data_IF_139336113931
#
_entry.id   IF_139336113931
#
_cell.length_a   1.000
_cell.length_b   1.000
_cell.length_c   1.000
_cell.angle_alpha   90.00
_cell.angle_beta   90.00
_cell.angle_gamma   90.00
#
_symmetry.space_group_name_H-M   'P 1'
#
loop_
_entity.id
_entity.type
_entity.pdbx_description
1 polymer ?
#
# COMPACT_ATOMS: atom_id res chain seq x y z
N UNK A 1 29.00 25.19 59.50
CA UNK A 1 29.78 25.17 58.27
C UNK A 1 29.28 23.67 57.71
N UNK A 2 28.44 23.09 57.20
CA UNK A 2 28.11 21.60 56.92
C UNK A 2 27.99 21.58 55.31
N UNK A 3 28.84 20.71 54.30
CA UNK A 3 29.07 20.37 53.57
C UNK A 3 28.31 19.40 52.88
N UNK A 4 27.59 19.58 51.96
CA UNK A 4 27.01 18.87 50.87
C UNK A 4 27.66 18.06 50.19
N UNK A 5 27.05 16.87 49.71
CA UNK A 5 27.57 15.95 48.19
C UNK A 5 26.94 16.52 47.24
N UNK A 6 27.77 16.61 46.32
CA UNK A 6 27.36 16.57 44.69
C UNK A 6 26.81 15.31 44.31
N UNK A 7 25.48 15.93 43.31
CA UNK A 7 24.63 14.93 42.99
C UNK A 7 25.44 15.36 41.39
N UNK A 8 26.19 13.61 41.34
CA UNK A 8 26.37 13.01 39.75
C UNK A 8 25.17 12.74 39.19
N UNK A 9 24.72 13.61 37.91
CA UNK A 9 23.80 12.79 36.74
C UNK A 9 24.36 11.95 36.22
N UNK A 10 23.85 10.72 36.48
CA UNK A 10 23.98 10.03 35.73
C UNK A 10 23.80 10.18 33.78
N UNK A 11 24.09 9.82 33.39
CA UNK A 11 23.78 9.67 31.92
C UNK A 11 23.30 7.89 31.94
N UNK A 12 22.02 7.79 31.50
CA UNK A 12 21.26 6.70 31.28
C UNK A 12 21.77 6.58 29.46
N UNK A 13 22.25 6.00 29.34
CA UNK A 13 22.66 4.91 27.98
C UNK A 13 21.65 3.95 28.48
N UNK A 14 20.76 3.86 27.40
CA UNK A 14 19.22 3.14 26.94
C UNK A 14 19.76 2.24 26.48
N UNK A 15 20.29 1.14 26.53
CA UNK A 15 20.44 -0.11 25.39
C UNK A 15 19.21 -0.82 24.93
N UNK A 16 19.29 0.31 23.77
CA UNK A 16 18.01 -0.37 22.83
C UNK A 16 18.25 -1.44 22.27
N UNK A 17 17.41 -1.81 22.25
CA UNK A 17 17.68 -3.50 21.39
C UNK A 17 17.27 -3.42 19.37
N UNK A 18 18.78 -3.68 19.38
CA UNK A 18 19.18 -3.63 18.56
C UNK A 18 17.52 -3.84 17.02
N UNK A 19 16.61 -3.66 17.08
CA UNK A 19 15.60 -3.90 16.18
C UNK A 19 15.89 -2.78 15.36
N UNK A 20 15.92 -3.03 13.78
CA UNK A 20 15.62 -2.22 12.61
C UNK A 20 15.13 -1.26 12.89
N UNK A 21 15.24 -0.29 12.60
CA UNK A 21 13.79 1.13 12.47
C UNK A 21 13.02 0.37 11.23
N UNK A 22 11.84 0.30 11.87
CA UNK A 22 10.42 0.38 10.63
C UNK A 22 9.72 1.69 10.81
N UNK A 23 9.36 1.74 9.69
CA UNK A 23 8.47 3.13 9.18
C UNK A 23 7.06 2.46 8.64
N UNK A 24 6.27 3.26 8.91
CA UNK A 24 4.97 2.64 9.65
C UNK A 24 4.40 4.57 9.11
N UNK A 25 3.89 3.80 7.19
CA UNK A 25 3.07 5.06 6.47
C UNK A 25 1.51 4.60 6.60
N UNK A 26 0.53 5.32 7.13
CA UNK A 26 -1.14 5.14 6.51
C UNK A 26 -1.43 6.65 5.52
N UNK A 27 -1.57 5.42 4.49
CA UNK A 27 -2.08 5.98 2.91
C UNK A 27 -3.13 5.97 2.69
N UNK A 28 -4.30 7.23 1.88
CA UNK A 28 -5.03 6.69 1.38
C UNK A 28 -5.33 5.78 0.42
N UNK A 29 -6.37 5.26 -0.27
CA UNK A 29 -6.65 4.51 -1.40
C UNK A 29 -5.71 5.00 -2.69
N UNK A 30 -5.49 5.89 -2.69
CA UNK A 30 -4.72 6.73 -4.18
C UNK A 30 -3.44 7.16 -3.66
N UNK A 31 -2.54 6.01 -2.67
CA UNK A 31 -1.28 6.07 -2.42
C UNK A 31 -0.74 7.61 -1.96
N UNK A 32 -1.57 8.33 -1.20
CA UNK A 32 -1.25 9.71 -0.59
C UNK A 32 -1.21 9.49 0.97
N UNK A 33 -0.36 9.73 1.40
CA UNK A 33 0.47 10.01 3.24
C UNK A 33 -0.73 10.55 3.70
N UNK A 34 -1.44 10.11 4.47
CA UNK A 34 -1.87 10.74 5.86
C UNK A 34 -1.46 11.19 6.77
N UNK A 35 -0.54 9.87 7.01
CA UNK A 35 0.56 10.10 8.89
C UNK A 35 1.65 8.87 8.31
N UNK A 36 2.62 9.34 8.84
CA UNK A 36 4.05 8.54 8.64
C UNK A 36 4.63 8.37 10.30
N UNK A 37 5.06 7.47 10.30
CA UNK A 37 6.20 7.32 11.86
C UNK A 37 7.32 8.00 11.87
N UNK A 38 7.88 8.49 12.87
CA UNK A 38 9.07 9.68 12.91
C UNK A 38 10.16 8.92 12.41
N UNK A 39 10.63 7.35 12.24
CA UNK A 39 11.38 6.13 11.76
C UNK A 39 11.75 6.83 10.54
N UNK A 40 10.78 7.60 9.62
CA UNK A 40 10.98 8.01 8.47
C UNK A 40 12.57 9.09 8.34
N UNK A 41 12.74 9.32 9.38
CA UNK A 41 14.11 10.81 9.66
C UNK A 41 15.31 9.86 9.58
N UNK A 42 14.69 8.82 11.02
CA UNK A 42 16.25 7.92 10.52
C UNK A 42 16.46 6.55 9.24
N UNK A 43 15.50 6.21 8.74
CA UNK A 43 15.51 5.68 7.37
C UNK A 43 16.00 6.22 6.46
N UNK A 44 15.12 7.65 5.69
CA UNK A 44 15.40 8.36 4.52
C UNK A 44 15.72 10.00 5.28
N UNK A 45 16.09 10.32 5.80
CA UNK A 45 16.05 11.61 6.96
C UNK A 45 14.95 12.44 6.45
N UNK A 46 14.17 12.38 5.58
CA UNK A 46 12.68 13.25 6.17
C UNK A 46 11.91 13.61 7.34
N UNK A 47 11.46 14.42 7.77
CA UNK A 47 10.34 14.76 8.19
C UNK A 47 9.23 14.26 8.21
N UNK A 48 8.24 13.47 8.81
CA UNK A 48 6.91 13.07 8.35
C UNK A 48 6.26 14.26 8.12
N UNK A 49 6.68 15.26 8.50
CA UNK A 49 5.32 16.56 7.50
C UNK A 49 5.76 16.95 6.46
N UNK A 50 6.83 16.08 5.86
CA UNK A 50 6.99 16.08 4.62
C UNK A 50 6.63 15.97 3.60
N UNK A 51 6.13 14.38 4.30
CA UNK A 51 5.67 13.54 3.60
C UNK A 51 3.63 14.16 3.70
N UNK A 52 3.21 14.25 4.61
CA UNK A 52 2.34 14.37 4.75
C UNK A 52 1.19 15.00 3.90
N UNK A 53 -0.01 14.58 3.22
CA UNK A 53 -0.54 14.77 2.38
C UNK A 53 0.09 14.90 0.98
N UNK A 54 1.18 14.16 0.72
CA UNK A 54 1.49 13.72 -0.82
C UNK A 54 1.83 12.23 -1.52
N UNK A 55 2.23 12.31 -2.43
CA UNK A 55 1.47 11.29 -2.87
C UNK A 55 3.24 9.95 -2.57
N UNK A 56 3.17 8.84 -2.46
CA UNK A 56 4.25 8.44 -1.82
C UNK A 56 5.19 8.01 -3.01
N UNK A 57 4.53 8.37 -3.95
CA UNK A 57 5.12 8.17 -5.85
C UNK A 57 6.25 9.36 -5.94
N UNK A 58 6.30 10.80 -5.26
CA UNK A 58 7.14 11.73 -4.96
C UNK A 58 7.94 11.39 -4.48
N UNK A 59 8.89 9.99 -3.79
CA UNK A 59 9.46 9.71 -2.37
C UNK A 59 10.04 8.44 -3.32
N UNK A 60 9.46 8.26 -4.31
CA UNK A 60 10.45 6.44 -4.92
C UNK A 60 11.09 6.76 -5.65
N UNK A 61 12.31 6.06 -6.30
CA UNK A 61 12.96 5.99 -7.67
C UNK A 61 12.39 5.88 -8.88
N UNK A 62 11.85 6.15 -9.84
CA UNK A 62 11.37 5.83 -10.89
C UNK A 62 11.51 4.64 -11.55
N UNK A 63 12.78 4.04 -10.98
CA UNK A 63 12.69 2.68 -11.57
C UNK A 63 11.66 1.62 -10.44
N UNK A 64 11.35 2.46 -9.63
CA UNK A 64 10.29 1.52 -8.39
C UNK A 64 8.96 2.18 -8.70
N UNK A 65 8.59 2.63 -9.56
CA UNK A 65 7.11 3.38 -10.37
C UNK A 65 6.55 2.05 -10.53
N UNK A 66 6.64 1.29 -11.14
CA UNK A 66 5.81 -0.04 -11.34
C UNK A 66 5.80 -0.60 -10.58
N UNK A 67 6.34 -1.10 -10.04
CA UNK A 67 6.46 -1.82 -8.51
C UNK A 67 5.61 -1.37 -7.59
N UNK A 68 5.49 -0.17 -7.08
CA UNK A 68 4.33 0.47 -6.32
C UNK A 68 3.17 0.34 -7.41
N UNK A 69 3.06 0.78 -8.39
CA UNK A 69 1.43 0.55 -9.28
C UNK A 69 0.98 -0.89 -9.16
N UNK A 70 2.10 -2.04 -9.42
CA UNK A 70 1.71 -3.27 -9.25
C UNK A 70 1.05 -3.60 -7.95
N UNK A 71 1.93 -3.44 -7.13
CA UNK A 71 1.38 -3.34 -5.59
C UNK A 71 0.05 -2.76 -5.27
N UNK A 72 -0.36 -1.51 -5.64
CA UNK A 72 -1.81 -0.78 -5.30
C UNK A 72 -2.57 -1.62 -6.28
N UNK A 73 -2.43 -1.92 -7.56
CA UNK A 73 -3.57 -2.33 -7.93
C UNK A 73 -3.90 -3.57 -7.60
N UNK A 74 -2.98 -4.78 -7.18
CA UNK A 74 -3.12 -5.64 -6.11
C UNK A 74 -3.81 -6.14 -5.11
N UNK A 75 -3.42 -4.65 -4.61
CA UNK A 75 -5.13 -4.28 -3.39
C UNK A 75 -6.05 -4.21 -3.77
N UNK A 76 -5.93 -3.08 -4.67
CA UNK A 76 -7.58 -2.78 -5.33
C UNK A 76 -8.01 -3.90 -5.71
N UNK A 77 -7.38 -5.07 -6.30
CA UNK A 77 -8.48 -6.45 -7.04
C UNK A 77 -8.62 -7.03 -5.91
N UNK A 78 -7.95 -6.78 -4.60
CA UNK A 78 -8.17 -7.92 -3.28
C UNK A 78 -9.67 -7.21 -2.67
N UNK A 79 -9.99 -5.66 -2.61
CA UNK A 79 -11.00 -5.10 -2.24
C UNK A 79 -11.79 -5.27 -2.92
N UNK A 80 -11.75 -5.75 -4.61
CA UNK A 80 -12.90 -5.59 -5.18
C UNK A 80 -13.54 -7.08 -5.43
N UNK A 81 -12.46 -7.96 -5.77
CA UNK A 81 -12.78 -9.49 -5.39
C UNK A 81 -13.30 -9.79 -3.85
N UNK A 82 -13.22 -9.59 -2.93
CA UNK A 82 -13.75 -10.15 -1.75
C UNK A 82 -15.29 -8.85 -1.38
N UNK A 83 -15.59 -7.79 -2.09
CA UNK A 83 -16.32 -7.17 -1.90
C UNK A 83 -17.09 -7.87 -3.00
N UNK A 84 -17.19 -8.22 -4.11
CA UNK A 84 -17.93 -8.62 -4.82
C UNK A 84 -18.33 -10.04 -4.78
N UNK A 85 -17.34 -10.91 -3.92
CA UNK A 85 -17.84 -12.25 -3.39
C UNK A 85 -19.15 -12.43 -2.55
N UNK A 86 -19.48 -10.87 -1.76
CA UNK A 86 -19.88 -10.93 -0.54
C UNK A 86 -21.23 -10.41 -1.10
N UNK A 87 -21.22 -9.55 -2.24
CA UNK A 87 -22.07 -8.37 -2.74
C UNK A 87 -21.90 -8.65 -4.22
N UNK A 88 -22.70 -9.33 -5.30
CA UNK A 88 -22.66 -9.34 -6.27
C UNK A 88 -22.94 -8.05 -7.43
N UNK A 89 -23.57 -7.21 -6.51
CA UNK A 89 -23.66 -6.35 -7.27
C UNK A 89 -23.14 -4.77 -6.78
N UNK A 90 -22.18 -5.10 -6.22
CA UNK A 90 -20.92 -4.16 -5.72
C UNK A 90 -19.89 -3.84 -7.31
N UNK A 91 -20.13 -2.60 -7.64
CA UNK A 91 -19.40 -2.27 -8.62
C UNK A 91 -18.00 -1.32 -8.31
N UNK A 92 -18.09 -0.73 -7.32
CA UNK A 92 -16.87 0.44 -7.05
C UNK A 92 -16.63 0.75 -5.52
N UNK A 93 -15.52 0.80 -5.65
CA UNK A 93 -15.43 1.22 -3.92
C UNK A 93 -15.64 2.15 -4.24
N UNK A 94 -16.10 2.95 -2.79
CA UNK A 94 -17.14 4.33 -2.30
C UNK A 94 -15.67 5.33 -1.76
N UNK A 95 -16.18 6.58 -1.85
CA UNK A 95 -15.06 7.68 -1.85
C UNK A 95 -14.52 7.15 -0.38
N UNK A 96 -13.30 7.23 -0.38
CA UNK A 96 -12.53 6.71 1.47
C UNK A 96 -11.88 8.19 1.66
N UNK A 97 -11.96 7.98 3.11
CA UNK A 97 -11.03 9.33 3.84
C UNK A 97 -9.77 9.88 3.20
N UNK A 98 -10.14 11.33 3.19
CA UNK A 98 -9.48 11.83 2.91
C UNK A 98 -8.29 12.13 3.79
N UNK A 99 -6.69 12.45 3.22
CA UNK A 99 -5.42 12.13 4.06
C UNK A 99 -5.64 13.66 5.05
N UNK A 100 -6.37 14.59 5.10
CA UNK A 100 -6.46 15.49 5.69
C UNK A 100 -7.65 15.24 6.91
N UNK A 101 -8.11 14.06 6.80
CA UNK A 101 -9.54 13.98 7.92
C UNK A 101 -8.76 13.44 9.05
N UNK A 102 -9.08 14.08 10.36
CA UNK A 102 -8.86 14.33 11.75
C UNK A 102 -8.67 12.46 12.08
N UNK A 103 -9.59 11.67 11.66
CA UNK A 103 -9.72 9.93 11.70
C UNK A 103 -8.06 9.58 11.75
N UNK A 104 -7.47 10.41 11.12
CA UNK A 104 -5.82 9.94 11.06
C UNK A 104 -4.67 10.40 12.24
N UNK A 105 -5.13 11.61 12.70
CA UNK A 105 -4.07 11.80 13.74
C UNK A 105 -5.22 11.41 15.09
N UNK A 106 -6.88 11.66 15.00
CA UNK A 106 -7.30 10.97 16.47
C UNK A 106 -7.22 9.84 17.09
N UNK A 107 -7.21 8.93 15.92
CA UNK A 107 -6.61 7.54 15.90
C UNK A 107 -5.30 7.27 16.84
N UNK A 108 -4.95 5.90 17.62
CA UNK A 108 -4.04 5.78 18.20
C UNK A 108 -3.35 4.89 16.63
N UNK A 109 -1.68 5.19 16.53
CA UNK A 109 -0.92 4.12 15.71
C UNK A 109 -1.39 2.76 15.31
N UNK A 110 -1.56 2.01 17.19
CA UNK A 110 -1.96 0.85 17.14
C UNK A 110 -2.85 0.37 16.42
N UNK A 111 -4.07 0.96 16.78
CA UNK A 111 -5.40 0.68 16.38
C UNK A 111 -5.21 1.14 14.31
N UNK A 112 -4.52 2.02 14.01
CA UNK A 112 -4.48 2.43 12.33
C UNK A 112 -3.79 1.59 12.21
N UNK A 113 -2.73 0.23 12.86
CA UNK A 113 -2.04 -0.81 12.52
C UNK A 113 -3.05 -2.07 12.22
N UNK A 114 -3.98 -1.84 12.71
CA UNK A 114 -5.04 -3.61 12.11
C UNK A 114 -5.35 -3.55 11.05
N UNK A 115 -5.43 -4.61 10.63
CA UNK A 115 -5.48 -4.75 9.13
C UNK A 115 -7.01 -5.41 9.27
N UNK A 116 -7.92 -4.75 7.91
CA UNK A 116 -8.76 -5.47 7.12
C UNK A 116 -9.10 -6.98 7.34
N UNK A 117 -10.42 -7.15 7.99
CA UNK A 117 -10.94 -8.38 7.67
C UNK A 117 -10.86 -8.38 5.97
N UNK A 118 -10.28 -9.58 5.26
CA UNK A 118 -9.84 -10.30 4.14
C UNK A 118 -8.97 -9.47 3.33
N UNK A 119 -8.16 -8.69 3.93
CA UNK A 119 -7.09 -7.80 3.58
C UNK A 119 -6.28 -9.05 3.18
N UNK A 120 -5.62 -8.81 2.26
CA UNK A 120 -4.36 -9.60 2.01
C UNK A 120 -2.98 -8.84 1.82
N UNK A 121 -1.93 -9.15 2.44
CA UNK A 121 -0.84 -8.45 2.45
C UNK A 121 0.38 -8.83 1.23
N UNK A 122 1.09 -7.82 0.93
CA UNK A 122 1.94 -7.93 -0.24
C UNK A 122 3.36 -7.12 0.09
N UNK A 123 4.21 -7.64 -0.21
CA UNK A 123 5.82 -7.08 0.15
C UNK A 123 6.44 -7.50 -1.19
N UNK A 124 7.36 -6.14 -1.31
CA UNK A 124 8.27 -5.85 -2.81
C UNK A 124 9.51 -5.23 -2.34
N UNK A 125 10.68 -4.84 -3.27
CA UNK A 125 11.65 -4.04 -2.72
C UNK A 125 11.67 -2.32 -2.90
N UNK A 126 11.38 -1.62 -2.94
CA UNK A 126 11.64 -0.56 -3.04
C UNK A 126 12.45 0.59 -2.83
N UNK A 127 12.86 0.84 -4.52
CA UNK A 127 14.23 1.63 -4.04
C UNK A 127 13.32 3.34 -4.13
N UNK A 128 14.16 3.86 -2.81
CA UNK A 128 13.16 5.16 -2.28
C UNK A 128 14.42 6.32 -1.80
N UNK A 129 13.61 7.57 -2.81
CA UNK A 129 14.54 8.69 -2.76
C UNK A 129 15.59 9.11 -1.18
N UNK A 130 16.04 9.37 -0.93
CA UNK A 130 16.59 10.03 0.68
C UNK A 130 16.45 11.45 0.66
N UNK A 131 16.57 11.90 1.55
CA UNK A 131 16.62 13.57 1.31
C UNK A 131 17.77 14.18 1.08
N UNK A 132 19.01 13.18 1.31
CA UNK A 132 20.80 13.90 0.93
C UNK A 132 20.90 13.42 -0.69
N UNK A 133 19.17 13.39 -1.42
CA UNK A 133 19.47 13.00 -3.19
C UNK A 133 20.32 11.11 -2.83
N UNK A 134 20.52 10.53 -2.21
CA UNK A 134 20.69 9.05 -2.23
C UNK A 134 19.98 8.34 -2.56
N UNK A 135 20.03 7.12 -2.88
CA UNK A 135 18.51 5.63 -3.16
C UNK A 135 19.09 4.70 -2.24
N UNK A 136 17.72 4.57 -1.30
CA UNK A 136 17.55 3.55 -0.40
C UNK A 136 16.81 2.10 -0.89
N UNK A 137 17.05 0.94 -0.72
CA UNK A 137 16.49 -0.12 -1.27
C UNK A 137 15.84 -0.70 0.25
N UNK A 138 14.31 -0.86 0.06
CA UNK A 138 13.80 -0.81 1.45
C UNK A 138 13.20 -1.90 0.90
N UNK A 139 12.70 -2.89 2.22
CA UNK A 139 11.30 -3.95 2.14
C UNK A 139 10.04 -2.92 2.03
N UNK A 140 9.54 -3.63 1.14
CA UNK A 140 8.27 -2.62 1.44
C UNK A 140 6.87 -3.56 1.31
N UNK A 141 6.26 -3.19 2.70
CA UNK A 141 4.74 -4.08 3.20
C UNK A 141 3.49 -3.48 2.97
N UNK A 142 2.75 -3.83 2.27
CA UNK A 142 1.31 -3.06 1.91
C UNK A 142 -0.05 -3.79 2.24
N UNK A 143 -1.22 -3.73 3.26
CA UNK A 143 -2.05 -3.79 3.41
C UNK A 143 -3.07 -3.11 3.33
N UNK A 144 -4.26 -3.82 3.57
CA UNK A 144 -5.49 -2.72 4.10
C UNK A 144 -5.71 -2.77 5.03
N UNK A 145 -5.95 -1.38 5.78
CA UNK A 145 -6.30 -0.56 7.28
C UNK A 145 -7.61 -1.05 7.62
N UNK A 146 -7.99 -1.64 8.82
CA UNK A 146 -9.07 -1.57 9.26
C UNK A 146 -9.70 -0.88 10.49
N UNK A 147 -8.56 0.19 10.69
CA UNK A 147 -8.43 0.50 12.37
C UNK A 147 -9.64 1.76 12.24
N UNK A 148 -10.36 2.03 11.51
CA UNK A 148 -11.27 3.06 11.11
C UNK A 148 -12.52 2.48 10.92
N UNK A 149 -12.80 0.78 11.58
CA UNK A 149 -13.88 0.58 11.68
C UNK A 149 -14.04 -0.33 9.90
N UNK A 150 -13.26 -0.37 8.81
CA UNK A 150 -13.69 -0.97 7.67
C UNK A 150 -13.16 -2.46 7.87
N UNK A 151 -14.10 -3.09 7.06
CA UNK A 151 -14.10 -4.45 7.05
C UNK A 151 -14.38 -5.17 5.50
N UNK A 152 -13.89 -5.76 4.39
CA UNK A 152 -13.64 -6.33 3.50
C UNK A 152 -15.39 -7.01 2.63
N UNK A 153 -15.49 -8.01 3.99
CA UNK A 153 -16.78 -8.53 4.04
C UNK A 153 -17.94 -7.62 4.43
N UNK A 154 -17.60 -6.44 5.05
CA UNK A 154 -19.09 -5.96 4.84
C UNK A 154 -18.96 -4.47 3.48
N UNK A 155 -19.40 -4.30 2.69
CA UNK A 155 -19.28 -3.58 1.33
C UNK A 155 -19.72 -1.52 2.15
N UNK A 156 -20.83 -1.44 2.89
CA UNK A 156 -20.96 -0.29 3.40
C UNK A 156 -19.87 0.50 4.81
N UNK A 157 -18.69 -0.73 4.87
CA UNK A 157 -17.42 0.16 5.55
C UNK A 157 -16.50 0.48 4.94
N UNK A 158 -16.57 -0.21 3.51
CA UNK A 158 -15.27 0.32 2.70
C UNK A 158 -14.86 1.66 2.63
N UNK A 159 -15.45 2.52 2.72
CA UNK A 159 -15.49 4.50 2.84
C UNK A 159 -14.40 4.40 3.98
N UNK A 160 -13.94 3.29 4.75
CA UNK A 160 -13.09 4.12 5.82
C UNK A 160 -12.08 3.33 5.51
N UNK A 161 -11.63 2.47 4.37
CA UNK A 161 -10.42 2.05 4.24
C UNK A 161 -8.93 2.87 3.82
N UNK A 162 -8.17 2.49 4.22
CA UNK A 162 -6.66 3.28 3.91
C UNK A 162 -5.57 1.75 3.70
N UNK A 163 -4.58 2.12 3.19
CA UNK A 163 -3.40 1.28 2.94
C UNK A 163 -2.54 1.76 4.15
N UNK A 164 -2.15 0.63 4.55
CA UNK A 164 -0.99 0.76 5.33
C UNK A 164 0.67 0.16 4.88
N UNK A 165 1.85 1.26 4.76
CA UNK A 165 3.13 0.80 4.23
C UNK A 165 4.00 0.39 5.29
N UNK A 166 4.32 -0.74 5.69
CA UNK A 166 5.60 -0.94 6.32
C UNK A 166 6.69 -0.59 5.53
N UNK A 167 7.76 0.25 6.29
CA UNK A 167 9.14 0.39 5.27
C UNK A 167 10.30 -0.22 6.38
N UNK A 168 10.90 -1.00 6.05
CA UNK A 168 12.38 -1.56 6.24
C UNK A 168 13.85 -1.79 5.96
N UNK A 169 14.83 -1.95 6.05
CA UNK A 169 15.88 -2.48 5.35
C UNK A 169 15.85 -3.80 5.72
N UNK A 170 16.15 -4.35 4.40
CA UNK A 170 15.73 -5.72 3.77
C UNK A 170 17.20 -6.53 5.20
N UNK A 171 16.42 -7.48 5.89
CA UNK A 171 17.69 -8.45 6.45
C UNK A 171 17.97 -8.96 5.80
N UNK A 172 19.40 -8.77 5.78
CA UNK A 172 20.60 -10.05 4.88
C UNK A 172 20.41 -10.65 5.72
N UNK A 173 19.38 -11.59 5.02
CA UNK A 173 19.63 -13.13 5.34
C UNK A 173 20.36 -14.14 4.28
N UNK A 174 21.49 -14.44 4.44
CA UNK A 174 22.43 -15.21 3.48
C UNK A 174 21.90 -15.59 2.52
N UNK A 175 21.64 -14.79 1.26
CA UNK A 175 21.68 -15.99 -0.28
C UNK A 175 20.43 -17.26 -0.10
N UNK A 176 19.32 -16.65 -0.89
CA UNK A 176 18.82 -17.66 -1.70
C UNK A 176 17.40 -17.11 -1.48
N UNK A 177 16.48 -17.39 -2.96
CA UNK A 177 15.21 -16.81 -3.71
C UNK A 177 14.45 -16.12 -3.01
N UNK A 178 14.16 -15.02 -2.97
CA UNK A 178 12.75 -14.41 -3.14
C UNK A 178 12.30 -14.25 -4.48
N UNK A 179 10.92 -15.78 -3.77
CA UNK A 179 9.99 -15.25 -5.05
C UNK A 179 8.55 -14.77 -4.47
N UNK A 180 7.28 -14.24 -4.76
CA UNK A 180 6.78 -13.32 -3.82
C UNK A 180 5.68 -14.17 -3.36
N UNK A 181 6.27 -14.51 -1.74
CA UNK A 181 5.45 -15.18 -0.76
C UNK A 181 3.95 -14.89 -0.97
N UNK A 182 3.14 -15.37 -1.19
CA UNK A 182 2.11 -15.41 -0.94
C UNK A 182 1.22 -16.00 0.56
N UNK A 183 1.40 -15.05 1.89
CA UNK A 183 0.69 -16.07 3.17
C UNK A 183 -0.12 -15.66 3.10
N UNK A 184 -1.24 -16.59 3.38
CA UNK A 184 -2.50 -16.60 3.32
C UNK A 184 -2.67 -16.95 5.00
N UNK A 185 -3.39 -16.60 6.27
CA UNK A 185 -3.27 -16.76 7.13
C UNK A 185 -4.85 -17.74 7.21
N UNK A 186 -4.02 -19.33 7.23
CA UNK A 186 -6.01 -20.03 7.78
C UNK A 186 -5.67 -20.55 8.88
N UNK A 187 -6.42 -20.15 9.80
CA UNK A 187 -6.47 -20.75 11.36
C UNK A 187 -6.72 -22.18 11.25
N UNK A 188 -6.11 -22.62 12.09
CA UNK A 188 -6.48 -24.45 12.35
C UNK A 188 -7.55 -25.11 13.02
N UNK A 189 -7.90 -25.73 12.82
CA UNK A 189 -7.98 -26.76 13.28
C UNK A 189 -7.68 -28.37 13.26
N UNK A 190 -7.72 -28.98 14.44
CA UNK A 190 -6.71 -30.42 14.47
C UNK A 190 -7.83 -31.57 14.05
N UNK A 191 -7.21 -32.68 14.38
CA UNK A 191 -7.25 -34.37 14.89
C UNK A 191 -6.75 -35.34 14.02
N UNK A 192 -5.69 -35.53 14.49
CA UNK A 192 -5.07 -37.00 14.36
C UNK A 192 -5.64 -38.06 13.48
N UNK A 193 -5.41 -39.40 12.97
CA UNK A 193 -3.99 -40.31 13.50
C UNK A 193 -4.08 -41.20 12.40
N UNK A 194 -2.29 -42.04 11.96
CA UNK A 194 -2.04 -43.02 11.94
C UNK A 194 -2.16 -44.64 11.11
N UNK A 195 -1.57 -44.20 9.93
CA UNK A 195 -0.54 -45.92 10.17
C UNK A 195 -0.87 -46.95 9.52
N UNK A 196 -0.69 -47.65 8.04
CA UNK A 196 0.20 -48.62 7.62
C UNK A 196 -1.28 -49.75 7.28
N UNK A 197 -0.96 -49.86 5.94
CA UNK A 197 -0.61 -51.33 5.48
C UNK A 197 -1.27 -52.02 4.33
N UNK A 198 -0.09 -52.51 2.92
CA UNK A 198 -0.19 -53.51 2.54
C UNK A 198 -1.44 -53.60 1.60
N UNK A 199 -1.19 -54.59 0.14
CA UNK A 199 -1.66 -55.38 -0.83
C UNK A 199 -2.99 -55.83 -1.39
N UNK A 200 -3.28 -55.15 -2.34
CA UNK A 200 -3.54 -56.74 -3.72
C UNK A 200 -3.47 -56.01 -5.08
N UNK A 201 -3.08 -56.60 -6.27
CA UNK A 201 -2.84 -57.04 -7.51
C UNK A 201 -4.18 -56.70 -8.04
N UNK A 202 -3.98 -55.81 -9.08
CA UNK A 202 -4.12 -56.91 -10.78
C UNK A 202 -4.43 -56.06 -12.13
N UNK A 203 -3.58 -55.76 -13.41
CA UNK A 203 -3.85 -55.83 -13.98
C UNK A 203 -5.18 -54.52 -15.14
N UNK A 204 -4.38 -53.71 -15.92
CA UNK A 204 -4.62 -53.68 -17.29
C UNK A 204 -4.33 -52.56 -18.19
N UNK A 205 -4.00 -53.12 -19.16
CA UNK A 205 -3.62 -51.94 -20.73
C UNK A 205 -4.17 -50.82 -21.20
N UNK A 206 -3.36 -49.65 -21.69
CA UNK A 206 -4.13 -49.13 -22.10
C UNK A 206 -2.81 -48.05 -22.91
N UNK A 207 -2.18 -47.17 -23.49
CA UNK A 207 -1.96 -46.59 -24.56
C UNK A 207 -3.19 -45.46 -24.11
N UNK A 208 -2.36 -43.97 -24.30
CA UNK A 208 -2.33 -43.24 -25.49
C UNK A 208 -1.84 -41.50 -25.32
N UNK A 209 -1.08 -41.21 -26.12
CA UNK A 209 -0.53 -40.02 -26.35
C UNK A 209 -0.93 -38.56 -25.41
N UNK A 210 0.40 -37.44 -25.53
CA UNK A 210 0.30 -36.32 -24.47
C UNK A 210 -0.33 -35.43 -25.97
N UNK A 211 -1.28 -34.24 -25.40
CA UNK A 211 -1.52 -33.21 -26.23
C UNK A 211 -0.76 -31.99 -26.03
N UNK A 212 -0.38 -31.54 -27.47
CA UNK A 212 1.17 -30.57 -27.74
C UNK A 212 -0.37 -29.32 -27.78
N UNK A 213 0.09 -27.90 -27.15
CA UNK A 213 -0.62 -26.32 -27.61
C UNK A 213 -0.62 -26.36 -28.58
N UNK A 214 -1.91 -25.91 -28.71
CA UNK A 214 -2.43 -25.21 -30.11
C UNK A 214 -2.08 -23.52 -30.01
N UNK A 215 -1.68 -23.17 -31.00
CA UNK A 215 -0.96 -21.62 -31.71
C UNK A 215 -2.10 -21.08 -32.07
N UNK A 216 -2.67 -19.99 -31.60
CA UNK A 216 -3.47 -19.06 -31.95
C UNK A 216 -2.85 -18.21 -32.77
N UNK A 217 -3.21 -18.32 -33.84
CA UNK A 217 -2.64 -17.02 -34.85
C UNK A 217 -3.74 -16.28 -35.27
N UNK A 218 -2.87 -14.92 -35.02
CA UNK A 218 -3.76 -13.25 -35.88
C UNK A 218 -4.52 -13.77 -37.38
N UNK A 219 -5.60 -12.69 -37.21
CA UNK A 219 -5.36 -12.18 -38.60
C UNK A 219 -5.70 -10.53 -38.60
N UNK A 220 -4.77 -9.97 -39.10
CA UNK A 220 -4.61 -8.26 -39.61
C UNK A 220 -6.19 -8.07 -40.22
N UNK A 221 -6.18 -6.93 -40.59
CA UNK A 221 -7.07 -6.11 -40.78
C UNK A 221 -7.57 -4.50 -40.70
N UNK A 222 -6.46 -3.98 -41.76
CA UNK A 222 -6.45 -2.23 -41.71
C UNK A 222 -7.68 -1.65 -42.41
N UNK A 223 -8.45 -0.25 -41.63
CA UNK A 223 -8.77 0.38 -42.20
C UNK A 223 -8.60 1.69 -41.79
N UNK A 224 -7.80 2.95 -42.32
CA UNK A 224 -7.89 4.20 -42.25
C UNK A 224 -9.21 5.04 -42.38
N UNK A 225 -9.23 5.75 -41.76
CA UNK A 225 -9.97 7.49 -42.06
C UNK A 225 -9.68 8.45 -41.02
N UNK A 226 -8.86 8.96 -41.15
CA UNK A 226 -9.34 10.32 -42.10
C UNK A 226 -9.56 11.45 -40.79
N UNK A 227 -8.76 12.62 -40.91
CA UNK A 227 -8.65 13.87 -40.45
C UNK A 227 -9.96 14.69 -40.62
N UNK A 228 -10.16 15.29 -39.28
CA UNK A 228 -10.95 16.63 -39.59
C UNK A 228 -10.44 17.61 -38.32
N UNK A 229 -9.73 18.19 -38.44
CA UNK A 229 -9.61 19.63 -37.75
C UNK A 229 -10.67 20.71 -37.69
N UNK A 230 -10.72 21.01 -36.62
CA UNK A 230 -10.94 22.26 -36.40
C UNK A 230 -11.07 23.93 -35.45
N UNK A 231 -10.34 24.28 -35.28
CA UNK A 231 -9.95 25.33 -34.61
C UNK A 231 -11.11 26.04 -33.71
N UNK A 232 -10.41 27.32 -32.51
CA UNK A 232 -10.70 28.08 -32.52
C UNK A 232 -11.91 28.30 -31.69
N UNK A 233 -12.09 28.99 -30.58
CA UNK A 233 -12.84 30.35 -30.47
C UNK A 233 -12.32 30.53 -29.25
N UNK A 234 -12.33 32.17 -30.02
CA UNK A 234 -11.90 32.90 -28.76
C UNK A 234 -13.09 34.50 -28.35
N UNK A 235 -13.35 34.45 -27.75
CA UNK A 235 -14.10 35.54 -26.85
C UNK A 235 -14.10 36.08 -25.73
N UNK A 236 -13.18 37.26 -25.11
CA UNK A 236 -13.78 38.34 -25.19
C UNK A 236 -15.05 39.11 -24.33
N UNK A 237 -15.27 39.08 -23.44
CA UNK A 237 -15.63 40.37 -22.32
C UNK A 237 -14.72 40.72 -21.15
N UNK A 238 -13.95 41.49 -21.26
CA UNK A 238 -14.59 42.78 -21.52
C UNK A 238 -15.22 43.48 -19.78
N UNK A 239 -14.35 43.93 -19.05
CA UNK A 239 -14.55 45.27 -18.01
C UNK A 239 -16.18 45.69 -17.52
N UNK A 240 -16.37 46.03 -16.41
CA UNK A 240 -16.44 46.78 -15.79
C UNK A 240 -15.91 47.35 -14.76
N UNK A 241 -15.69 48.09 -14.62
CA UNK A 241 -15.29 49.53 -13.12
C UNK A 241 -16.55 49.86 -12.78
N UNK A 242 -17.20 50.17 -11.27
CA UNK A 242 -17.68 51.29 -10.80
C UNK A 242 -16.97 51.26 -9.55
N UNK A 243 -16.39 52.57 -9.41
CA UNK A 243 -16.06 53.42 -8.59
C UNK A 243 -17.34 54.29 -7.53
N UNK A 244 -17.67 53.86 -6.18
CA UNK A 244 -18.87 54.49 -5.88
C UNK A 244 -17.55 55.18 -4.80
N UNK A 245 -17.08 56.58 -5.12
CA UNK A 245 -16.98 57.61 -4.12
C UNK A 245 -18.18 58.13 -3.48
N UNK A 246 -18.30 58.90 -2.36
CA UNK A 246 -19.01 59.75 -1.75
C UNK A 246 -19.83 60.45 -1.15
N UNK A 247 -19.93 60.68 -0.07
CA UNK A 247 -20.78 61.83 0.88
C UNK A 247 -22.02 60.85 1.32
N UNK A 248 -21.89 61.20 2.74
CA UNK A 248 -21.60 62.61 3.32
C UNK A 248 -22.78 62.23 4.64
N UNK A 249 -22.16 62.44 5.58
CA UNK A 249 -22.92 62.72 7.36
C UNK A 249 -23.89 61.72 7.56
#
# INVERSE_FOLDING_TARGET
MTTLPPTTTARQTMLQGTSSPVVTAFLSMEICCARVSDEVQTLLGYYPQELAHRPLYSFIAPTSSEVLARLHRVLLDNVTHVASSVDSTWQRTPPTERTTSEKFFSTHPDTLTAIANGSQTVADILWMKRNDGGLEALQAQFYLGGGLGADLYQPTTLGSLYIICLLSRPTRTTAAAAAPVFVSNASTTTTTNTTNTTTHITTASSSDTPPSPVLLTNPTTFAQQTLLSSSSNQSNNSTSFMRVDALLS
#
